data_IF_717640824768
#
_entry.id   IF_717640824768
#
_cell.length_a   1.000
_cell.length_b   1.000
_cell.length_c   1.000
_cell.angle_alpha   90.00
_cell.angle_beta   90.00
_cell.angle_gamma   90.00
#
_symmetry.space_group_name_H-M   'P 1'
#
loop_
_entity.id
_entity.type
_entity.pdbx_description
1 polymer ?
#
# COMPACT_ATOMS: atom_id res chain seq x y z
N UNK A 1 8.64 -5.90 -15.87
CA UNK A 1 9.69 -5.91 -15.12
C UNK A 1 9.16 -7.56 -14.77
N UNK A 2 10.86 -7.72 -13.89
CA UNK A 2 11.02 -9.20 -13.67
C UNK A 2 10.96 -8.60 -11.99
N UNK A 3 11.57 -9.03 -11.08
CA UNK A 3 12.08 -8.68 -9.27
C UNK A 3 13.22 -8.82 -9.17
N UNK A 4 13.87 -8.77 -9.82
CA UNK A 4 15.68 -8.40 -9.76
C UNK A 4 15.89 -7.46 -10.33
N UNK A 5 16.05 -6.33 -9.34
CA UNK A 5 16.98 -4.87 -9.97
C UNK A 5 18.52 -4.64 -10.56
N UNK A 6 19.14 -6.10 -10.60
CA UNK A 6 20.27 -6.22 -11.06
C UNK A 6 19.92 -7.18 -12.22
N UNK A 7 19.50 -8.06 -12.63
CA UNK A 7 19.21 -8.82 -14.14
C UNK A 7 17.96 -8.44 -15.06
N UNK A 8 17.25 -7.85 -14.09
CA UNK A 8 15.39 -7.80 -15.13
C UNK A 8 15.58 -6.28 -15.50
N UNK A 9 15.15 -6.21 -16.52
CA UNK A 9 14.87 -4.62 -17.74
C UNK A 9 13.00 -4.62 -17.49
N UNK A 10 12.90 -3.36 -17.95
CA UNK A 10 11.22 -2.65 -18.92
C UNK A 10 11.18 -3.11 -19.48
N UNK A 11 10.09 -3.92 -19.33
CA UNK A 11 9.71 -4.28 -20.87
C UNK A 11 7.85 -3.95 -20.73
N UNK A 12 7.21 -3.32 -20.03
CA UNK A 12 6.31 -2.30 -19.97
C UNK A 12 6.55 -1.20 -19.17
N UNK A 13 5.91 0.18 -19.50
CA UNK A 13 5.94 1.30 -19.07
C UNK A 13 4.23 1.96 -18.67
N UNK A 14 3.29 2.26 -17.85
CA UNK A 14 2.07 2.75 -17.92
C UNK A 14 2.11 3.97 -17.11
N UNK A 15 1.28 4.88 -17.46
CA UNK A 15 0.78 5.92 -16.08
C UNK A 15 -0.02 6.54 -16.31
N UNK A 16 -1.18 6.93 -15.69
CA UNK A 16 -2.12 7.91 -15.40
C UNK A 16 -2.08 8.86 -15.21
N UNK A 17 -2.63 9.88 -15.19
CA UNK A 17 -2.52 11.27 -15.05
C UNK A 17 -4.09 11.85 -14.26
N UNK A 18 -3.87 11.71 -12.87
CA UNK A 18 -5.17 12.21 -12.39
C UNK A 18 -5.69 13.61 -12.44
N UNK A 19 -6.69 13.60 -12.14
CA UNK A 19 -7.28 15.48 -11.82
C UNK A 19 -8.68 15.18 -11.12
N UNK A 20 -8.82 15.72 -9.67
CA UNK A 20 -9.77 15.79 -8.98
C UNK A 20 -10.62 14.31 -8.71
N UNK A 21 -9.24 13.51 -9.12
CA UNK A 21 -10.17 12.33 -8.59
C UNK A 21 -10.54 11.79 -9.86
N UNK A 22 -10.19 12.10 -11.30
CA UNK A 22 -10.85 11.07 -12.17
C UNK A 22 -9.53 11.17 -13.48
N UNK A 23 -9.29 10.02 -14.17
CA UNK A 23 -8.42 9.65 -15.04
C UNK A 23 -8.40 10.78 -16.28
N UNK A 24 -7.38 11.39 -16.57
CA UNK A 24 -7.84 12.16 -17.86
C UNK A 24 -6.90 12.15 -19.17
N UNK A 25 -5.65 11.48 -18.37
CA UNK A 25 -4.51 11.35 -19.80
C UNK A 25 -4.13 9.59 -19.26
N UNK A 26 -3.57 9.04 -20.50
CA UNK A 26 -2.49 7.88 -20.32
C UNK A 26 -1.36 8.03 -20.76
N UNK A 27 -0.02 7.19 -20.15
CA UNK A 27 0.63 7.12 -21.00
C UNK A 27 1.47 5.43 -21.15
N UNK A 28 1.00 4.95 -22.15
CA UNK A 28 1.63 3.06 -22.11
C UNK A 28 1.77 3.06 -23.32
N UNK A 29 3.60 2.24 -23.06
CA UNK A 29 4.41 1.92 -23.64
C UNK A 29 4.95 0.60 -23.24
N UNK A 30 5.00 -0.47 -24.51
CA UNK A 30 6.01 -1.55 -24.37
C UNK A 30 7.24 -0.82 -24.11
N UNK A 31 8.16 -1.77 -23.87
CA UNK A 31 9.88 -1.25 -23.85
C UNK A 31 10.92 -2.23 -24.20
N UNK A 32 11.80 -2.15 -25.41
CA UNK A 32 12.83 -2.79 -25.54
C UNK A 32 13.70 -3.32 -24.65
N UNK A 33 13.39 -4.73 -23.93
CA UNK A 33 14.53 -4.70 -22.75
C UNK A 33 16.16 -4.91 -23.38
N UNK A 34 15.92 -4.91 -24.75
CA UNK A 34 17.40 -5.20 -25.70
C UNK A 34 18.28 -6.85 -25.03
N UNK A 35 17.20 -7.70 -24.12
CA UNK A 35 17.96 -8.74 -24.19
C UNK A 35 16.42 -9.60 -23.95
N UNK A 36 16.55 -10.98 -24.05
CA UNK A 36 15.69 -11.92 -23.74
C UNK A 36 14.66 -11.90 -22.59
N UNK A 37 13.08 -11.91 -22.61
CA UNK A 37 12.47 -11.90 -21.35
C UNK A 37 12.38 -13.69 -20.71
N UNK A 38 12.92 -13.28 -19.36
CA UNK A 38 12.69 -14.44 -18.97
C UNK A 38 11.37 -14.75 -19.09
N UNK A 39 11.28 -16.49 -19.47
CA UNK A 39 10.19 -17.27 -18.82
C UNK A 39 8.99 -16.91 -17.69
N UNK A 40 9.45 -16.76 -16.80
CA UNK A 40 8.91 -16.46 -15.36
C UNK A 40 8.06 -14.86 -15.47
N UNK A 41 8.92 -14.17 -16.39
CA UNK A 41 8.57 -12.76 -16.02
C UNK A 41 7.49 -13.00 -17.22
N UNK A 42 7.77 -13.64 -18.13
CA UNK A 42 6.83 -13.69 -19.48
C UNK A 42 5.90 -14.17 -18.84
N UNK A 43 5.59 -15.31 -18.54
CA UNK A 43 4.10 -15.65 -17.22
C UNK A 43 3.31 -14.98 -17.01
N UNK A 44 4.28 -14.31 -16.31
CA UNK A 44 3.58 -13.24 -14.96
C UNK A 44 2.46 -12.23 -15.71
N UNK A 45 3.63 -11.46 -16.56
CA UNK A 45 3.16 -10.57 -17.51
C UNK A 45 2.11 -10.72 -18.52
N UNK A 46 2.29 -11.84 -19.20
CA UNK A 46 2.04 -12.36 -20.77
C UNK A 46 2.37 -11.01 -21.76
N UNK A 47 3.65 -10.81 -21.18
CA UNK A 47 4.41 -10.17 -22.42
C UNK A 47 5.83 -10.83 -23.19
N UNK A 48 5.79 -11.35 -24.44
CA UNK A 48 6.89 -12.07 -24.91
C UNK A 48 8.09 -11.16 -25.64
N UNK A 49 9.20 -11.86 -26.23
CA UNK A 49 10.46 -10.85 -26.86
C UNK A 49 9.49 -10.34 -28.26
N UNK A 50 8.34 -10.88 -28.95
CA UNK A 50 7.52 -10.82 -30.20
C UNK A 50 6.88 -9.32 -29.97
N UNK A 51 6.82 -9.32 -28.88
CA UNK A 51 5.53 -8.07 -28.20
C UNK A 51 6.05 -6.41 -27.81
N UNK A 52 7.87 -6.72 -27.99
CA UNK A 52 8.36 -5.92 -27.27
C UNK A 52 9.68 -5.01 -28.41
N UNK A 53 9.74 -6.33 -29.87
CA UNK A 53 10.62 -6.15 -30.68
C UNK A 53 10.89 -5.23 -31.32
N UNK A 54 9.68 -4.00 -31.85
CA UNK A 54 9.99 -3.13 -32.09
C UNK A 54 9.82 -2.07 -31.22
N UNK A 55 9.31 -2.09 -29.90
CA UNK A 55 9.12 -0.73 -28.93
C UNK A 55 10.10 -0.14 -28.77
N UNK A 56 10.28 1.42 -27.89
CA UNK A 56 11.19 1.78 -27.72
C UNK A 56 12.55 1.35 -26.99
N UNK A 57 13.47 1.65 -26.95
CA UNK A 57 14.76 1.63 -25.78
C UNK A 57 14.16 2.10 -24.32
N UNK A 58 14.40 1.41 -23.24
CA UNK A 58 14.28 1.73 -21.97
C UNK A 58 14.63 3.28 -21.92
N UNK A 59 15.68 3.95 -22.57
CA UNK A 59 15.99 5.30 -22.58
C UNK A 59 15.05 6.29 -23.26
N UNK A 60 14.37 6.04 -24.19
CA UNK A 60 13.20 6.53 -25.03
C UNK A 60 12.13 6.06 -24.50
N UNK A 61 11.90 5.74 -24.16
CA UNK A 61 10.82 5.15 -22.91
C UNK A 61 10.64 6.51 -21.64
N UNK A 62 11.71 5.96 -21.27
CA UNK A 62 12.00 6.93 -19.90
C UNK A 62 11.75 8.32 -20.03
N UNK A 63 12.13 8.80 -21.58
CA UNK A 63 12.18 10.09 -21.38
C UNK A 63 10.74 10.92 -22.05
N UNK A 64 9.79 9.54 -22.73
CA UNK A 64 8.14 9.89 -22.95
C UNK A 64 7.86 10.39 -21.45
N UNK A 65 7.84 8.91 -20.43
CA UNK A 65 7.18 9.26 -19.45
C UNK A 65 7.72 10.66 -18.15
N UNK A 66 8.63 10.84 -18.64
CA UNK A 66 9.56 12.12 -17.99
C UNK A 66 8.63 13.50 -18.45
N UNK A 67 8.20 12.93 -19.51
CA UNK A 67 7.59 14.53 -20.57
C UNK A 67 6.15 14.78 -20.14
N UNK A 68 5.21 13.56 -20.15
CA UNK A 68 4.19 13.16 -19.75
C UNK A 68 3.69 13.42 -17.82
N UNK A 69 4.52 13.00 -17.05
CA UNK A 69 4.98 13.42 -15.68
C UNK A 69 5.21 14.58 -15.28
N UNK A 70 6.30 15.38 -15.53
CA UNK A 70 6.70 16.66 -15.71
C UNK A 70 7.04 16.59 -14.11
N UNK A 71 6.14 17.68 -13.68
CA UNK A 71 6.60 18.07 -11.50
C UNK A 71 4.64 17.68 -10.88
N UNK A 72 4.00 16.72 -12.01
CA UNK A 72 3.43 15.74 -10.80
C UNK A 72 3.86 14.77 -9.85
N UNK A 73 2.98 14.72 -8.76
CA UNK A 73 3.06 13.92 -7.63
C UNK A 73 3.17 12.34 -8.38
N UNK A 74 4.02 11.95 -8.70
CA UNK A 74 4.23 10.27 -8.61
C UNK A 74 3.10 9.24 -7.35
N UNK A 75 2.25 8.56 -8.01
CA UNK A 75 1.69 7.86 -6.82
C UNK A 75 2.07 5.98 -7.54
N UNK A 76 2.49 5.66 -6.53
CA UNK A 76 2.58 4.10 -6.96
C UNK A 76 2.91 3.58 -5.97
N UNK A 77 2.21 1.61 -5.79
CA UNK A 77 1.78 0.82 -4.70
C UNK A 77 2.87 -0.23 -4.58
N UNK A 78 4.12 -0.19 -3.65
CA UNK A 78 5.38 0.02 -3.14
C UNK A 78 6.25 0.75 -4.36
N UNK A 79 6.20 2.13 -4.20
CA UNK A 79 6.86 3.20 -4.96
C UNK A 79 8.31 2.76 -5.06
N UNK A 80 8.76 2.72 -3.99
CA UNK A 80 10.06 2.03 -4.02
C UNK A 80 10.88 1.41 -4.96
N UNK A 81 9.93 0.71 -5.28
CA UNK A 81 9.96 -0.36 -6.83
C UNK A 81 10.13 0.25 -8.19
N UNK A 82 8.85 0.73 -8.49
CA UNK A 82 8.57 1.61 -9.52
C UNK A 82 9.78 2.97 -9.59
N UNK A 83 9.98 3.65 -9.06
CA UNK A 83 11.14 4.31 -9.09
C UNK A 83 12.72 4.03 -8.60
N UNK A 84 13.08 2.44 -8.68
CA UNK A 84 13.74 2.24 -8.78
C UNK A 84 14.37 1.99 -10.04
N UNK A 85 13.52 1.15 -10.77
CA UNK A 85 13.64 0.87 -12.15
C UNK A 85 13.41 1.92 -12.74
N UNK A 86 12.58 3.25 -12.86
CA UNK A 86 12.34 4.27 -13.57
C UNK A 86 13.99 5.24 -13.65
N UNK A 87 14.36 5.21 -12.36
CA UNK A 87 15.73 6.06 -12.18
C UNK A 87 16.79 5.27 -12.44
N UNK A 88 16.92 3.80 -12.52
CA UNK A 88 18.18 3.43 -12.88
C UNK A 88 18.56 3.48 -14.53
N UNK A 89 17.96 4.60 -15.62
CA UNK A 89 18.37 5.11 -16.57
C UNK A 89 18.34 6.44 -16.50
N UNK A 90 19.63 7.10 -17.66
CA UNK A 90 19.88 8.09 -17.32
C UNK A 90 18.36 9.16 -17.52
N UNK A 91 17.91 8.86 -18.86
CA UNK A 91 16.56 9.20 -18.93
C UNK A 91 15.20 9.24 -17.77
N UNK A 92 15.56 8.81 -16.70
CA UNK A 92 14.73 8.09 -16.03
C UNK A 92 15.04 9.34 -14.77
N UNK A 93 16.07 9.92 -14.75
CA UNK A 93 16.94 11.06 -13.64
C UNK A 93 15.71 11.93 -13.05
N UNK A 94 15.52 12.50 -14.10
CA UNK A 94 14.49 14.04 -13.77
C UNK A 94 12.75 13.00 -12.84
N UNK A 95 12.63 12.65 -12.79
CA UNK A 95 11.83 11.43 -11.92
C UNK A 95 12.29 11.57 -10.41
N UNK A 96 13.39 11.82 -10.50
CA UNK A 96 14.15 11.50 -8.78
C UNK A 96 13.39 13.19 -7.86
N UNK A 97 12.89 13.96 -8.86
CA UNK A 97 12.50 15.30 -8.03
C UNK A 97 11.21 15.09 -7.95
N UNK A 98 10.52 14.46 -8.66
CA UNK A 98 9.25 14.28 -8.22
C UNK A 98 8.92 13.48 -6.84
N UNK A 99 7.94 13.80 -6.22
CA UNK A 99 7.14 13.60 -4.75
C UNK A 99 6.82 12.26 -4.86
N UNK A 100 7.33 11.02 -4.59
CA UNK A 100 6.67 9.74 -4.68
C UNK A 100 5.82 9.42 -3.57
N UNK A 101 4.63 9.30 -3.64
CA UNK A 101 3.65 8.46 -2.54
C UNK A 101 3.45 7.34 -2.70
N UNK A 102 3.70 6.64 -1.84
CA UNK A 102 3.53 4.86 -1.73
C UNK A 102 1.92 4.58 -1.40
N UNK A 103 1.51 4.47 -2.10
CA UNK A 103 -0.44 3.56 -2.25
C UNK A 103 0.22 2.53 -0.77
N UNK A 104 1.07 1.73 -0.72
CA UNK A 104 0.95 1.17 0.33
C UNK A 104 0.98 1.15 1.36
N UNK A 105 2.07 2.30 1.97
CA UNK A 105 2.12 2.77 2.90
C UNK A 105 0.69 3.57 3.12
N UNK A 106 0.57 4.20 2.43
CA UNK A 106 -1.02 4.80 2.94
C UNK A 106 -2.11 4.30 3.06
N UNK A 107 -2.08 2.95 2.51
CA UNK A 107 -2.86 1.82 2.65
C UNK A 107 -2.82 1.44 4.09
N UNK A 108 -1.59 0.98 4.39
CA UNK A 108 -1.66 0.19 6.08
C UNK A 108 -2.29 1.22 7.57
N UNK A 109 -1.66 2.45 6.66
CA UNK A 109 -2.33 3.87 7.93
C UNK A 109 -3.98 3.93 7.55
N UNK A 110 -3.93 4.04 6.61
CA UNK A 110 -5.65 4.71 5.90
C UNK A 110 -6.68 3.39 6.27
N UNK A 111 -6.25 1.94 6.46
CA UNK A 111 -6.63 0.66 5.94
C UNK A 111 -6.40 -0.32 7.14
N UNK A 112 -6.14 0.28 8.51
CA UNK A 112 -5.12 -1.24 9.24
C UNK A 112 -5.69 -2.10 9.65
N UNK A 113 -7.15 -1.94 9.42
CA UNK A 113 -7.90 -3.69 9.83
C UNK A 113 -8.08 -4.75 8.63
N UNK A 114 -7.28 -4.30 7.07
CA UNK A 114 -7.67 -5.12 6.48
C UNK A 114 -5.95 -6.27 6.85
N UNK A 115 -6.49 -7.50 6.09
CA UNK A 115 -5.55 -8.61 6.44
C UNK A 115 -4.34 -8.96 5.38
N UNK A 116 -4.70 -7.82 4.40
CA UNK A 116 -3.57 -7.80 3.82
C UNK A 116 -3.18 -6.66 2.70
N UNK A 117 -2.87 -5.58 2.53
CA UNK A 117 -2.14 -4.46 1.62
C UNK A 117 -1.90 -4.59 0.63
N UNK A 118 -2.04 -5.59 -0.11
CA UNK A 118 -1.28 -5.75 -1.55
C UNK A 118 -2.54 -5.31 -2.56
N UNK A 119 -1.77 -4.91 -3.44
CA UNK A 119 -3.14 -3.83 -4.43
C UNK A 119 -4.01 -5.31 -4.65
N UNK A 120 -3.81 -6.52 -5.61
CA UNK A 120 -4.94 -7.47 -5.59
C UNK A 120 -5.76 -7.46 -4.63
N UNK A 121 -5.76 -7.47 -3.72
CA UNK A 121 -6.07 -8.04 -1.98
C UNK A 121 -7.05 -6.71 -2.02
N UNK A 122 -6.62 -5.36 -2.05
CA UNK A 122 -7.05 -4.04 -1.59
C UNK A 122 -8.42 -4.02 -2.83
N UNK A 123 -8.02 -4.05 -3.92
CA UNK A 123 -8.74 -3.33 -5.32
C UNK A 123 -10.04 -4.96 -5.21
N UNK A 124 -9.53 -5.78 -4.81
CA UNK A 124 -10.82 -6.93 -4.91
C UNK A 124 -12.02 -6.72 -3.55
N UNK A 125 -11.09 -6.03 -2.39
CA UNK A 125 -11.49 -6.11 -0.99
C UNK A 125 -12.93 -4.61 -1.75
N UNK A 126 -12.53 -4.03 -2.31
CA UNK A 126 -13.46 -2.83 -2.23
C UNK A 126 -14.07 -2.55 -3.81
N UNK A 127 -14.04 -4.29 -5.11
CA UNK A 127 -14.25 -3.98 -6.39
C UNK A 127 -14.09 -3.38 -7.16
N UNK A 128 -12.90 -2.97 -7.12
CA UNK A 128 -12.04 -2.12 -7.82
C UNK A 128 -12.05 -3.01 -9.18
N UNK A 129 -11.29 -2.42 -10.21
CA UNK A 129 -10.48 -3.08 -11.42
C UNK A 129 -9.26 -3.93 -10.89
N UNK A 130 -9.21 -5.18 -11.35
CA UNK A 130 -8.21 -6.37 -10.82
C UNK A 130 -6.93 -6.06 -11.43
N UNK A 131 -5.68 -6.52 -10.68
CA UNK A 131 -4.43 -6.08 -11.19
C UNK A 131 -4.27 -7.56 -12.14
N UNK A 132 -3.53 -7.34 -12.94
CA UNK A 132 -3.31 -8.30 -13.94
C UNK A 132 -1.54 -8.25 -14.18
N UNK A 133 -1.24 -7.74 -13.14
CA UNK A 133 0.74 -8.12 -13.33
C UNK A 133 0.67 -7.57 -14.75
N UNK A 134 -0.24 -6.76 -15.72
CA UNK A 134 0.58 -5.68 -16.60
C UNK A 134 0.14 -4.30 -16.57
N UNK A 135 1.08 -3.73 -16.43
CA UNK A 135 1.30 -2.19 -16.51
C UNK A 135 0.24 -1.24 -15.98
N UNK A 136 -0.44 -1.38 -17.34
CA UNK A 136 -1.52 -0.51 -17.67
C UNK A 136 -2.85 -1.08 -16.70
N UNK A 137 -2.79 -1.99 -16.21
CA UNK A 137 -3.95 -2.80 -15.63
C UNK A 137 -3.81 -2.37 -14.10
N UNK A 138 -2.11 -2.48 -13.79
CA UNK A 138 -2.18 -2.13 -12.27
C UNK A 138 -2.16 -0.44 -11.99
N UNK A 139 -1.83 0.41 -13.05
CA UNK A 139 -2.10 1.32 -12.99
C UNK A 139 -3.78 2.08 -13.06
N UNK A 140 -4.75 1.00 -13.35
CA UNK A 140 -5.88 1.04 -13.35
C UNK A 140 -6.63 0.87 -11.68
N UNK A 141 -5.52 -0.17 -11.00
CA UNK A 141 -6.75 -0.50 -10.49
C UNK A 141 -5.39 0.62 -9.08
N UNK A 142 -3.99 0.56 -9.15
CA UNK A 142 -3.49 1.77 -8.00
C UNK A 142 -4.27 3.18 -8.38
N UNK A 143 -4.80 3.62 -9.58
CA UNK A 143 -5.87 4.75 -9.03
C UNK A 143 -6.65 4.74 -8.88
N UNK A 144 -7.60 3.45 -8.90
CA UNK A 144 -9.10 3.45 -7.96
C UNK A 144 -8.80 3.36 -6.33
N UNK A 145 -7.48 2.54 -6.26
CA UNK A 145 -7.07 2.32 -5.01
C UNK A 145 -6.93 3.35 -4.00
N UNK A 146 -6.34 4.51 -5.03
CA UNK A 146 -5.83 5.67 -4.02
C UNK A 146 -7.08 6.77 -3.96
N UNK A 147 -8.11 6.89 -5.04
CA UNK A 147 -9.32 7.48 -4.48
C UNK A 147 -9.92 7.02 -3.27
N UNK A 148 -9.92 5.46 -3.24
CA UNK A 148 -10.33 5.02 -1.72
C UNK A 148 -9.60 5.27 -0.46
N UNK A 149 -8.02 5.72 -0.70
CA UNK A 149 -7.31 5.78 0.11
C UNK A 149 -7.40 7.09 0.25
N UNK A 150 -7.69 8.34 -0.54
CA UNK A 150 -7.87 9.39 -0.15
C UNK A 150 -9.34 9.85 0.88
N UNK A 151 -10.34 9.05 0.68
CA UNK A 151 -11.63 9.24 1.02
C UNK A 151 -11.45 8.62 2.49
N UNK A 152 -10.50 7.64 2.67
CA UNK A 152 -10.65 6.97 4.13
C UNK A 152 -9.83 7.63 5.02
N UNK A 153 -8.57 8.48 4.39
CA UNK A 153 -7.54 9.22 5.40
C UNK A 153 -8.57 11.01 5.11
N UNK A 154 -9.32 11.12 4.80
CA UNK A 154 -10.59 12.27 5.00
C UNK A 154 -11.41 11.80 6.00
N UNK A 155 -11.93 10.71 5.99
CA UNK A 155 -13.00 10.05 7.20
C UNK A 155 -11.94 10.05 8.48
N UNK A 156 -10.89 9.97 8.55
CA UNK A 156 -10.07 9.86 9.39
C UNK A 156 -10.33 10.88 11.05
N UNK A 157 -10.36 10.73 12.16
CA UNK A 157 -10.03 11.85 13.07
C UNK A 157 -9.81 13.13 12.45
N UNK A 158 -9.73 13.98 12.58
CA UNK A 158 -9.06 15.55 12.49
C UNK A 158 -7.57 15.38 12.97
N UNK A 159 -8.23 15.12 14.70
CA UNK A 159 -6.59 15.36 15.10
C UNK A 159 -5.33 14.50 14.69
N UNK A 160 -5.79 13.01 14.73
CA UNK A 160 -4.82 12.06 14.20
C UNK A 160 -4.18 12.35 12.55
N UNK A 161 -4.93 13.15 11.91
CA UNK A 161 -4.77 13.30 10.44
C UNK A 161 -3.56 14.50 10.67
N UNK A 162 -3.72 15.26 11.53
CA UNK A 162 -2.88 16.84 11.91
C UNK A 162 -1.71 15.75 12.50
N UNK A 163 -1.64 15.01 13.39
CA UNK A 163 -0.70 14.53 14.01
C UNK A 163 0.26 13.40 13.16
N UNK A 164 -0.30 12.95 12.47
CA UNK A 164 0.35 12.20 11.24
C UNK A 164 1.04 13.06 10.28
N UNK A 165 0.56 14.57 9.84
CA UNK A 165 0.90 15.00 8.45
C UNK A 165 2.33 16.17 9.86
N UNK A 166 2.49 15.74 10.63
CA UNK A 166 3.66 16.38 11.59
C UNK A 166 4.61 15.10 12.11
N UNK A 167 4.86 14.09 11.67
CA UNK A 167 5.72 12.91 11.71
C UNK A 167 6.97 13.11 10.99
N UNK A 168 6.77 13.30 10.30
CA UNK A 168 7.92 13.54 9.83
C UNK A 168 7.76 14.48 8.02
N UNK A 169 8.93 15.30 7.66
CA UNK A 169 9.15 16.46 6.48
C UNK A 169 8.70 15.49 5.54
N UNK A 170 8.00 16.01 4.03
CA UNK A 170 7.99 15.37 3.07
C UNK A 170 9.24 14.88 2.12
N UNK A 171 10.14 15.71 2.38
CA UNK A 171 11.80 14.97 1.76
C UNK A 171 12.05 13.93 2.67
N UNK A 172 11.60 13.34 3.92
CA UNK A 172 12.12 12.17 4.55
C UNK A 172 11.02 11.21 4.60
N UNK A 173 9.81 11.60 4.30
CA UNK A 173 8.18 10.98 4.08
C UNK A 173 7.43 11.24 2.74
N UNK A 174 7.99 11.11 1.96
CA UNK A 174 7.32 11.73 0.44
C UNK A 174 5.40 11.39 0.74
N UNK A 175 4.51 10.13 1.31
CA UNK A 175 3.48 10.22 1.75
C UNK A 175 3.16 10.69 2.84
N UNK A 176 3.48 11.77 3.41
CA UNK A 176 3.12 12.68 4.02
C UNK A 176 2.95 13.91 3.66
N UNK A 177 2.45 14.10 2.07
CA UNK A 177 2.08 14.99 1.82
C UNK A 177 0.45 14.83 1.71
N UNK A 178 -0.13 14.16 1.71
CA UNK A 178 -1.37 13.55 1.42
C UNK A 178 -1.82 13.54 3.15
N UNK A 179 -1.50 13.49 3.97
CA UNK A 179 -1.91 13.66 5.09
C UNK A 179 -1.44 15.50 5.43
N UNK A 180 -0.66 16.23 5.61
CA UNK A 180 -0.52 17.70 4.98
C UNK A 180 -1.05 17.70 4.48
N UNK A 181 -2.49 17.88 3.13
CA UNK A 181 -3.06 18.02 2.59
C UNK A 181 -4.39 18.08 3.46
N UNK A 182 -4.76 17.18 3.54
CA UNK A 182 -6.31 16.55 4.87
C UNK A 182 -6.26 17.74 6.06
N UNK A 183 -4.53 18.00 6.61
CA UNK A 183 -4.49 18.25 7.71
C UNK A 183 -4.92 20.17 7.85
N UNK A 184 -5.14 20.17 6.62
CA UNK A 184 -5.43 22.13 6.12
C UNK A 184 -7.26 22.02 6.19
N UNK A 185 -7.58 23.52 6.71
CA UNK A 185 -8.87 23.76 6.95
C UNK A 185 -9.85 24.29 5.25
N UNK A 186 -9.02 24.27 4.92
CA UNK A 186 -9.36 24.40 3.21
C UNK A 186 -9.87 23.39 2.63
N UNK A 187 -9.46 21.83 3.28
CA UNK A 187 -9.02 21.08 2.09
C UNK A 187 -11.18 20.17 1.79
N UNK A 188 -10.92 20.67 0.60
CA UNK A 188 -12.14 19.87 0.22
C UNK A 188 -12.92 18.59 0.82
N UNK A 189 -13.44 18.39 0.95
CA UNK A 189 -14.31 17.04 1.28
C UNK A 189 -14.48 16.09 0.14
N UNK A 190 -13.61 14.85 0.31
CA UNK A 190 -13.63 13.92 -0.85
C UNK A 190 -14.40 12.75 -0.19
N UNK A 191 -15.46 12.55 -0.28
CA UNK A 191 -16.67 11.42 0.27
C UNK A 191 -16.53 10.04 -0.19
N UNK A 192 -16.16 8.92 0.71
CA UNK A 192 -16.43 7.21 0.04
C UNK A 192 -18.13 7.62 -0.66
N UNK A 193 -18.88 8.27 -0.18
CA UNK A 193 -20.38 8.30 -1.09
C UNK A 193 -20.09 8.28 -2.18
N UNK A 194 -19.78 9.47 -2.77
CA UNK A 194 -18.99 9.98 -4.04
C UNK A 194 -18.61 8.99 -5.03
N UNK A 195 -17.27 8.59 -4.10
CA UNK A 195 -17.05 6.85 -4.71
C UNK A 195 -17.69 5.69 -4.90
N UNK A 196 -18.95 5.84 -4.27
CA UNK A 196 -20.08 4.52 -4.96
C UNK A 196 -20.90 4.56 -5.86
N UNK A 197 -19.70 4.51 -7.32
CA UNK A 197 -21.05 4.04 -8.89
C UNK A 197 -21.21 2.87 -7.99
N UNK A 198 -22.57 2.92 -9.25
CA UNK A 198 -23.50 1.76 -8.81
C UNK A 198 -22.52 0.42 -9.28
N UNK A 199 -21.86 -0.08 -9.68
CA UNK A 199 -20.78 -1.04 -9.32
C UNK A 199 -20.35 -1.27 -8.66
N UNK A 200 -20.22 -0.48 -7.27
CA UNK A 200 -19.39 -1.03 -6.01
C UNK A 200 -20.84 -2.02 -5.04
N UNK A 201 -21.26 -3.28 -5.22
CA UNK A 201 -21.69 -3.87 -4.07
C UNK A 201 -21.48 -3.12 -2.80
N UNK A 202 -22.50 -2.85 -2.33
CA UNK A 202 -22.94 -2.58 -0.72
C UNK A 202 -22.06 -3.62 0.17
N UNK A 203 -21.13 -3.11 0.50
CA UNK A 203 -20.46 -3.68 2.03
C UNK A 203 -21.72 -3.73 3.08
N UNK A 204 -22.29 -4.82 3.32
CA UNK A 204 -22.87 -5.23 4.04
C UNK A 204 -22.01 -5.26 5.28
N UNK A 205 -22.24 -3.99 5.81
CA UNK A 205 -21.28 -4.26 6.99
C UNK A 205 -22.15 -5.68 8.12
N UNK A 206 -21.39 -6.58 7.92
CA UNK A 206 -21.99 -7.63 9.27
C UNK A 206 -22.78 -7.07 10.14
N UNK A 207 -23.92 -7.14 10.85
CA UNK A 207 -23.95 -6.51 12.16
C UNK A 207 -23.04 -6.83 12.38
N UNK A 208 -22.21 -6.05 13.71
CA UNK A 208 -21.32 -6.39 14.72
C UNK A 208 -22.67 -7.17 15.54
N UNK A 209 -22.50 -8.77 15.81
CA UNK A 209 -22.45 -9.53 17.21
C UNK A 209 -22.50 -8.32 17.94
N UNK A 210 -23.57 -8.15 18.39
CA UNK A 210 -23.58 -7.51 19.90
C UNK A 210 -22.62 -7.52 20.63
N UNK A 211 -20.94 -7.76 20.58
CA UNK A 211 -20.66 -8.06 21.68
C UNK A 211 -21.18 -7.98 23.04
N UNK A 212 -21.68 -8.49 23.30
CA UNK A 212 -22.44 -9.03 24.98
C UNK A 212 -21.10 -7.70 25.97
N UNK A 213 -21.41 -6.43 26.04
CA UNK A 213 -20.12 -6.02 26.58
C UNK A 213 -20.01 -6.65 27.71
N UNK A 214 -19.22 -7.54 28.26
CA UNK A 214 -18.30 -8.22 29.23
C UNK A 214 -18.07 -7.01 30.20
N UNK A 215 -19.60 -7.06 31.26
CA UNK A 215 -19.54 -5.96 31.86
C UNK A 215 -18.92 -6.37 33.01
N UNK A 216 -17.70 -7.26 33.35
CA UNK A 216 -16.55 -7.12 33.85
C UNK A 216 -15.25 -7.95 33.07
N UNK A 217 -13.91 -7.37 33.15
CA UNK A 217 -13.09 -7.80 32.22
C UNK A 217 -12.84 -8.67 33.46
N UNK A 218 -12.79 -9.95 33.93
CA UNK A 218 -11.67 -10.64 34.82
C UNK A 218 -10.38 -11.08 33.96
N UNK A 219 -9.52 -9.77 34.57
CA UNK A 219 -7.81 -9.90 33.73
C UNK A 219 -7.06 -11.43 34.30
N UNK A 220 -6.65 -11.77 33.62
CA UNK A 220 -5.47 -13.33 33.76
C UNK A 220 -4.57 -13.17 35.03
N UNK A 221 -4.83 -13.75 36.46
CA UNK A 221 -4.01 -14.07 37.14
C UNK A 221 -2.18 -14.11 36.48
N UNK A 222 -1.55 -13.96 37.57
CA UNK A 222 -0.38 -14.16 37.37
C UNK A 222 0.28 -15.62 36.79
N UNK A 223 -0.57 -16.71 37.96
CA UNK A 223 -0.26 -17.63 37.44
C UNK A 223 -1.29 -18.46 36.25
N UNK A 224 -2.15 -17.42 36.12
CA UNK A 224 -2.54 -17.97 34.04
C UNK A 224 -1.34 -17.62 33.64
N UNK A 225 -1.13 -15.81 33.39
CA UNK A 225 0.48 -15.75 32.58
C UNK A 225 1.11 -17.06 32.55
N UNK A 226 1.32 -17.74 33.40
CA UNK A 226 2.87 -17.68 34.00
C UNK A 226 2.68 -19.51 33.47
N UNK A 227 1.15 -19.84 33.09
CA UNK A 227 0.79 -21.31 32.82
C UNK A 227 1.26 -21.16 31.21
N UNK A 228 0.30 -19.66 30.79
CA UNK A 228 0.24 -19.77 29.35
C UNK A 228 1.43 -19.61 28.69
N UNK A 229 2.27 -19.49 29.16
CA UNK A 229 3.69 -19.05 29.00
C UNK A 229 4.44 -20.57 29.50
N UNK A 230 4.19 -21.86 29.68
CA UNK A 230 4.80 -22.90 30.06
C UNK A 230 4.97 -23.53 28.69
N UNK A 231 5.67 -24.79 28.72
CA UNK A 231 6.05 -25.49 27.44
C UNK A 231 4.71 -26.45 26.91
N UNK A 232 3.83 -26.25 27.99
CA UNK A 232 2.39 -26.81 27.92
C UNK A 232 1.10 -26.28 28.10
N UNK A 233 1.42 -24.82 28.11
CA UNK A 233 0.40 -23.95 27.59
C UNK A 233 0.43 -23.68 26.18
N UNK A 234 -0.47 -22.55 26.44
CA UNK A 234 -1.18 -22.23 24.83
C UNK A 234 0.10 -21.62 23.76
N UNK A 235 0.46 -20.85 24.98
CA UNK A 235 1.34 -20.01 23.61
C UNK A 235 2.91 -21.18 23.38
N UNK A 236 3.45 -22.35 24.21
CA UNK A 236 4.29 -23.04 23.94
C UNK A 236 3.52 -24.34 23.17
N UNK A 237 2.32 -24.64 23.16
CA UNK A 237 1.57 -25.13 21.85
C UNK A 237 1.42 -24.83 20.67
N UNK A 238 1.93 -22.97 20.64
CA UNK A 238 1.62 -22.29 19.09
C UNK A 238 3.30 -22.42 18.65
N UNK A 239 4.30 -23.03 19.15
CA UNK A 239 5.18 -22.62 18.63
C UNK A 239 6.00 -24.24 18.82
N UNK A 240 6.64 -24.51 17.44
CA UNK A 240 7.73 -25.92 17.53
C UNK A 240 8.87 -25.40 18.82
N UNK A 241 9.40 -25.96 19.55
CA UNK A 241 10.42 -25.62 20.16
C UNK A 241 10.98 -24.35 20.37
N UNK A 242 9.59 -24.33 21.53
CA UNK A 242 9.07 -23.35 22.47
C UNK A 242 10.18 -23.40 23.84
N UNK A 243 11.03 -22.16 23.32
CA UNK A 243 11.90 -22.20 24.93
C UNK A 243 11.00 -20.61 25.61
N UNK A 244 10.63 -21.18 26.65
CA UNK A 244 9.76 -19.93 28.08
C UNK A 244 11.29 -19.26 28.34
N UNK A 245 11.14 -17.39 27.89
CA UNK A 245 12.09 -16.71 28.70
C UNK A 245 11.66 -15.78 29.76
N UNK A 246 11.75 -15.08 30.56
CA UNK A 246 11.82 -15.00 31.75
C UNK A 246 11.29 -13.31 31.44
N UNK A 247 12.30 -12.79 30.81
CA UNK A 247 11.63 -11.61 30.25
C UNK A 247 10.15 -11.26 29.43
N UNK A 248 9.69 -12.34 28.84
CA UNK A 248 8.76 -13.15 28.15
C UNK A 248 7.58 -12.78 29.05
N UNK A 249 7.51 -13.29 29.80
CA UNK A 249 6.58 -13.52 31.63
C UNK A 249 6.60 -12.29 32.43
N UNK A 250 8.14 -11.51 32.55
CA UNK A 250 7.93 -10.56 33.26
C UNK A 250 7.40 -10.01 32.26
N UNK A 251 7.34 -9.62 31.20
CA UNK A 251 6.64 -8.13 30.04
C UNK A 251 5.35 -8.70 30.24
N UNK A 252 5.14 -9.94 30.27
CA UNK A 252 3.44 -10.20 30.08
C UNK A 252 2.56 -9.52 31.31
N UNK A 253 3.23 -9.98 32.63
CA UNK A 253 2.74 -9.50 34.14
C UNK A 253 2.77 -7.92 33.92
N UNK A 254 3.86 -7.18 33.52
CA UNK A 254 4.25 -6.09 33.61
C UNK A 254 2.71 -4.90 32.73
N UNK A 255 2.45 -5.75 31.93
CA UNK A 255 1.00 -4.96 30.78
C UNK A 255 -0.21 -5.49 31.18
N UNK A 256 -0.13 -6.46 31.86
CA UNK A 256 -1.38 -6.79 33.03
C UNK A 256 -1.28 -6.28 34.28
N UNK A 257 -0.26 -5.47 35.07
CA UNK A 257 -0.32 -4.60 35.70
C UNK A 257 -0.84 -3.30 35.64
N UNK A 258 -0.44 -2.86 33.86
CA UNK A 258 -0.73 -1.74 33.61
C UNK A 258 -1.95 -1.11 33.01
N UNK A 259 -2.43 -2.58 32.24
CA UNK A 259 -4.19 -2.37 32.12
C UNK A 259 -4.86 -2.30 33.47
N UNK A 260 -4.64 -3.38 34.46
CA UNK A 260 -5.55 -3.22 35.92
C UNK A 260 -5.44 -1.51 36.53
N UNK A 261 -4.09 -0.84 36.59
CA UNK A 261 -3.84 0.40 36.96
C UNK A 261 -4.75 1.44 35.92
N UNK A 262 -5.14 1.23 34.80
CA UNK A 262 -5.58 1.83 33.66
C UNK A 262 -7.47 2.60 34.20
N UNK A 263 -8.24 1.15 35.08
CA UNK A 263 -9.50 1.72 35.20
C UNK A 263 -9.55 2.44 36.18
#
# INVERSE_FOLDING_TARGET
TGFSFNHDELTQIAAARMKHGEVVDWYVTFVNPGKPIPDDVAHLTNIHDEDVADAPSPDEALAGLVEFARDAKMVAHNAEFDRTFTTRHPSGYPLLDNIWIDSLDLARIALPRMRSHRLIDLVKAFGAPTSTHRADDDVAATCALFRILLAAVHEMPPALVKCIALLAPVEQWNTAVVFQHFAQPEAKPFSLKELRHESMTSFERRPRTDAKMIQTMEYPTAEDIAQAFSPTGIVGKLYVDFDPREEQLTMAQEVRAALEASE
#
